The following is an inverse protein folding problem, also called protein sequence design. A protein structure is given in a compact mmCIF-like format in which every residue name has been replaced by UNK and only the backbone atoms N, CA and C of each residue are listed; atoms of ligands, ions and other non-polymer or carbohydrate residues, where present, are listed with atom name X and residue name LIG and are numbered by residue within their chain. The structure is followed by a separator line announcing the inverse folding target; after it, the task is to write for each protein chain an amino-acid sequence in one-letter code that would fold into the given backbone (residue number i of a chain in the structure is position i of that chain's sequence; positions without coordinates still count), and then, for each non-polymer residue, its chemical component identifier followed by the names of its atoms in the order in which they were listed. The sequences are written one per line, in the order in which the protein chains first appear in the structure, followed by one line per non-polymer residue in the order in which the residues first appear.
data_IF_792224584929
#
_entry.id   IF_792224584929
#
_cell.length_a   1.000
_cell.length_b   1.000
_cell.length_c   1.000
_cell.angle_alpha   90.00
_cell.angle_beta   90.00
_cell.angle_gamma   90.00
#
_symmetry.space_group_name_H-M   'P 1'
#
loop_
_entity.id
_entity.type
_entity.pdbx_description
1 polymer ?
#
# COMPACT_ATOMS: atom_id res chain seq x y z
N UNK A 1 22.06 -18.32 -23.25
CA UNK A 1 20.58 -19.25 -22.51
C UNK A 1 20.99 -19.06 -20.83
N UNK A 2 20.60 -18.05 -20.31
CA UNK A 2 20.87 -17.90 -18.80
C UNK A 2 19.75 -18.90 -18.50
N UNK A 3 20.19 -20.06 -17.40
CA UNK A 3 19.95 -21.19 -16.74
C UNK A 3 19.19 -20.58 -15.47
N UNK A 4 18.09 -19.75 -15.56
CA UNK A 4 17.77 -19.25 -14.16
C UNK A 4 17.41 -20.45 -13.05
N UNK A 5 17.86 -20.69 -11.95
CA UNK A 5 17.82 -21.44 -10.77
C UNK A 5 16.54 -20.64 -10.38
N UNK A 6 15.16 -21.70 -10.79
CA UNK A 6 14.26 -21.42 -9.83
C UNK A 6 14.07 -22.20 -8.56
N UNK A 7 13.61 -21.20 -7.33
CA UNK A 7 13.73 -22.69 -6.43
C UNK A 7 12.47 -21.93 -5.69
N UNK A 8 12.13 -22.77 -5.20
CA UNK A 8 10.16 -22.62 -4.26
C UNK A 8 10.87 -21.70 -3.42
N UNK A 9 10.19 -20.91 -2.60
CA UNK A 9 10.32 -20.74 -1.15
C UNK A 9 9.43 -20.65 -0.43
N UNK A 10 9.75 -20.89 0.82
CA UNK A 10 8.47 -21.38 1.77
C UNK A 10 8.25 -20.07 2.45
N UNK A 11 8.65 -18.64 2.12
CA UNK A 11 8.20 -17.80 2.59
C UNK A 11 7.03 -17.35 2.42
N UNK A 12 6.20 -16.91 3.76
CA UNK A 12 4.87 -16.74 3.76
C UNK A 12 4.53 -15.52 2.71
N UNK A 13 3.36 -15.68 2.69
CA UNK A 13 2.09 -14.37 1.95
C UNK A 13 1.44 -13.98 3.24
N UNK A 14 1.84 -12.78 2.94
CA UNK A 14 0.68 -11.81 4.41
C UNK A 14 -0.22 -11.26 3.29
N UNK A 15 -1.61 -11.66 4.16
CA UNK A 15 -3.12 -10.96 3.11
C UNK A 15 -3.43 -9.29 3.35
N UNK A 16 -3.31 -8.79 2.45
CA UNK A 16 -3.20 -7.25 3.07
C UNK A 16 -4.70 -6.74 3.13
N UNK A 17 -4.65 -5.97 4.08
CA UNK A 17 -6.20 -4.78 4.44
C UNK A 17 -6.30 -3.45 3.78
N UNK A 18 -7.23 -3.27 3.47
CA UNK A 18 -7.21 -1.55 2.96
C UNK A 18 -6.50 -0.48 3.89
N UNK A 19 -5.43 0.40 3.39
CA UNK A 19 -4.70 0.81 4.44
C UNK A 19 -5.45 2.68 4.62
N UNK A 20 -6.02 2.65 4.31
CA UNK A 20 -6.86 4.38 4.38
C UNK A 20 -7.37 4.94 5.87
N UNK A 21 -6.49 5.34 5.86
CA UNK A 21 -6.27 5.87 7.84
C UNK A 21 -6.73 7.64 7.28
N UNK A 22 -7.91 8.13 8.61
CA UNK A 22 -7.91 9.69 8.41
C UNK A 22 -6.46 9.95 9.18
N UNK A 23 -6.28 11.49 8.11
CA UNK A 23 -5.54 12.34 8.58
C UNK A 23 -5.67 13.18 10.73
N UNK A 24 -5.13 12.73 11.21
CA UNK A 24 -5.49 13.03 12.79
C UNK A 24 -3.22 13.15 13.26
N UNK A 25 -3.05 13.82 13.29
CA UNK A 25 -1.87 13.96 14.62
C UNK A 25 -2.32 14.47 15.74
N UNK A 26 -2.64 13.59 17.07
CA UNK A 26 -3.00 14.18 18.01
C UNK A 26 -1.65 15.23 18.66
N UNK A 27 -0.72 15.13 18.30
CA UNK A 27 0.95 16.53 18.44
C UNK A 27 1.36 17.14 17.34
N UNK A 28 1.12 18.27 17.69
CA UNK A 28 1.29 19.27 16.26
C UNK A 28 2.86 19.37 16.39
N UNK A 29 3.54 18.29 16.61
CA UNK A 29 5.05 18.51 16.11
C UNK A 29 5.33 17.59 15.53
N UNK A 30 4.39 16.46 14.81
CA UNK A 30 4.93 15.57 13.29
C UNK A 30 3.33 15.69 12.55
N UNK A 31 4.28 15.45 10.90
CA UNK A 31 3.21 15.88 10.17
C UNK A 31 2.42 14.33 10.10
N UNK A 32 1.25 14.73 9.83
CA UNK A 32 0.31 12.59 9.89
C UNK A 32 0.92 12.27 8.73
N UNK A 33 1.09 11.03 8.85
CA UNK A 33 1.59 10.54 7.72
C UNK A 33 0.64 10.48 6.33
N UNK A 34 -0.85 10.81 5.92
CA UNK A 34 -0.70 11.47 4.87
C UNK A 34 -0.63 12.87 4.51
N UNK A 35 -0.27 13.50 5.28
CA UNK A 35 -0.12 14.88 4.81
C UNK A 35 1.61 14.66 4.55
N UNK A 36 2.22 14.49 4.81
CA UNK A 36 3.61 14.34 4.40
C UNK A 36 3.77 13.67 3.09
N UNK A 37 3.29 12.22 3.34
CA UNK A 37 3.54 11.27 1.77
C UNK A 37 2.33 12.59 0.69
N UNK A 38 1.63 13.18 0.39
CA UNK A 38 0.75 14.27 0.26
C UNK A 38 1.67 15.49 -0.32
N UNK A 39 2.08 16.04 0.41
CA UNK A 39 3.94 17.18 0.56
C UNK A 39 4.74 16.61 -0.44
N UNK A 40 5.19 15.27 -0.76
CA UNK A 40 5.90 15.11 -0.92
C UNK A 40 5.87 14.87 -2.34
N UNK A 41 4.34 13.65 -3.05
CA UNK A 41 4.61 13.19 -4.06
C UNK A 41 3.81 14.43 -4.96
N UNK A 42 2.35 14.71 -4.70
CA UNK A 42 1.69 15.74 -5.26
C UNK A 42 0.72 15.36 -6.93
N UNK A 43 1.43 14.20 -7.06
CA UNK A 43 0.26 13.26 -7.82
C UNK A 43 0.28 11.65 -7.70
N UNK A 44 -0.44 11.05 -8.41
CA UNK A 44 -0.09 9.38 -8.38
C UNK A 44 0.83 9.20 -9.12
N UNK A 45 1.15 8.74 -8.04
CA UNK A 45 3.20 8.05 -8.75
C UNK A 45 3.52 7.13 -9.44
N UNK A 46 2.11 6.16 -9.33
CA UNK A 46 2.14 4.87 -10.59
C UNK A 46 1.51 5.24 -11.70
N UNK A 47 0.94 6.66 -11.72
CA UNK A 47 0.27 6.66 -12.72
C UNK A 47 0.01 8.24 -13.61
N UNK A 48 1.80 8.92 -12.61
CA UNK A 48 2.04 10.01 -13.36
C UNK A 48 0.81 11.05 -13.48
N UNK A 49 -0.14 10.94 -12.43
CA UNK A 49 -1.64 11.92 -13.12
C UNK A 49 -0.78 13.05 -11.98
N UNK A 50 -0.84 14.48 -12.24
CA UNK A 50 -0.30 15.34 -11.28
C UNK A 50 -1.70 15.64 -10.50
N UNK A 51 -2.08 16.31 -9.68
CA UNK A 51 -3.06 16.91 -9.12
C UNK A 51 -2.64 18.31 -9.47
N UNK A 52 -4.29 19.08 -9.82
CA UNK A 52 -4.40 20.43 -10.30
C UNK A 52 -3.46 20.94 -9.36
N UNK A 53 -2.87 22.71 -9.29
CA UNK A 53 -2.73 23.51 -8.95
C UNK A 53 -3.94 24.01 -8.03
N UNK A 54 -4.79 23.91 -8.54
CA UNK A 54 -6.31 24.21 -7.38
C UNK A 54 -6.11 23.61 -5.87
N UNK A 55 -6.38 22.07 -6.37
CA UNK A 55 -6.47 20.72 -5.85
C UNK A 55 -5.49 21.07 -4.12
N UNK A 56 -4.10 21.24 -4.59
CA UNK A 56 -3.08 21.54 -4.06
C UNK A 56 -3.27 23.17 -3.12
N UNK A 57 -3.76 24.03 -3.65
CA UNK A 57 -3.41 25.41 -3.11
C UNK A 57 -5.14 25.27 -2.03
N UNK A 58 -6.25 24.17 -2.10
CA UNK A 58 -7.09 23.98 -1.88
C UNK A 58 -6.99 22.74 -0.78
N UNK A 59 -5.56 22.10 -0.38
CA UNK A 59 -5.79 20.83 0.04
C UNK A 59 -6.87 19.95 -0.08
N UNK A 60 -7.25 19.78 -1.53
CA UNK A 60 -8.74 18.96 -1.82
C UNK A 60 -7.92 17.74 -2.48
N UNK A 61 -7.65 16.52 -1.37
CA UNK A 61 -7.19 15.43 -1.72
C UNK A 61 -8.48 14.46 -2.80
N UNK A 62 -8.89 15.04 -3.06
CA UNK A 62 -10.41 13.73 -3.43
C UNK A 62 -9.70 13.18 -4.55
N UNK A 63 -10.29 11.84 -4.58
CA UNK A 63 -9.88 10.51 -5.33
C UNK A 63 -8.02 10.61 -5.13
N UNK A 64 -7.28 10.62 -4.23
CA UNK A 64 -6.07 10.53 -4.12
C UNK A 64 -5.67 9.57 -2.65
N UNK A 65 -5.72 8.81 -2.10
CA UNK A 65 -4.95 8.33 -0.96
C UNK A 65 -3.41 8.33 -0.98
N UNK A 66 -3.28 8.67 0.38
CA UNK A 66 -1.90 8.06 1.24
C UNK A 66 -2.24 6.92 1.05
N UNK A 67 -1.21 5.90 0.19
CA UNK A 67 -1.32 3.98 0.52
C UNK A 67 -0.14 3.91 1.35
N UNK A 68 -0.10 3.16 2.50
CA UNK A 68 1.10 2.51 3.06
C UNK A 68 1.35 1.54 1.74
N UNK A 69 2.75 0.95 2.13
CA UNK A 69 3.39 0.14 1.05
C UNK A 69 3.40 -1.29 1.78
N UNK A 70 4.48 -1.46 3.31
CA UNK A 70 4.01 -1.86 3.85
C UNK A 70 2.70 -1.81 4.83
N UNK A 71 1.62 -3.09 4.97
CA UNK A 71 0.42 -2.36 5.52
C UNK A 71 0.46 -2.42 6.99
N UNK A 72 -0.73 -1.63 7.84
CA UNK A 72 -0.19 -0.74 8.95
C UNK A 72 -0.50 -2.20 9.99
N UNK A 73 -1.51 -3.11 9.57
CA UNK A 73 -2.06 -4.20 10.17
C UNK A 73 -0.99 -5.38 10.15
N UNK A 74 0.30 -5.25 9.87
CA UNK A 74 1.12 -6.24 10.52
C UNK A 74 2.40 -5.49 10.60
N UNK A 75 1.66 -4.32 11.41
CA UNK A 75 2.91 -3.14 12.42
C UNK A 75 3.46 -4.22 13.37
N UNK A 76 2.71 -5.34 14.42
CA UNK A 76 3.46 -5.90 15.06
C UNK A 76 4.80 -6.93 14.20
N UNK A 77 4.66 -7.58 13.10
CA UNK A 77 5.73 -7.98 12.22
C UNK A 77 6.71 -7.37 11.56
N UNK A 78 6.60 -6.11 11.43
CA UNK A 78 7.37 -4.92 11.03
C UNK A 78 8.48 -4.64 12.60
N UNK A 79 8.24 -4.61 13.47
CA UNK A 79 9.06 -4.36 14.86
C UNK A 79 9.91 -6.34 14.93
N UNK A 80 8.86 -7.07 14.94
CA UNK A 80 9.61 -8.57 15.15
C UNK A 80 10.37 -9.33 14.50
N UNK A 81 10.62 -8.93 13.24
CA UNK A 81 11.29 -9.82 12.01
C UNK A 81 12.33 -9.54 11.44
N UNK A 82 12.80 -8.42 12.09
CA UNK A 82 14.24 -8.03 12.14
C UNK A 82 14.16 -7.14 10.60
N UNK A 83 12.89 -7.11 9.86
CA UNK A 83 12.60 -5.74 8.98
C UNK A 83 13.13 -4.30 9.68
N UNK A 84 13.14 -4.58 10.74
CA UNK A 84 13.93 -3.23 11.62
C UNK A 84 14.78 -3.05 11.22
N UNK A 85 15.95 -3.94 10.77
CA UNK A 85 17.36 -4.12 10.04
C UNK A 85 17.21 -3.89 8.66
N UNK A 86 16.64 -4.42 7.46
CA UNK A 86 16.42 -4.33 6.27
C UNK A 86 16.15 -2.89 5.90
N UNK A 87 14.95 -2.40 6.91
CA UNK A 87 14.13 -0.76 6.63
C UNK A 87 14.70 -0.42 7.58
N UNK A 88 15.96 0.47 7.85
CA UNK A 88 16.26 1.40 8.30
C UNK A 88 15.08 2.93 7.75
N UNK A 89 13.55 2.78 8.50
CA UNK A 89 13.67 4.24 8.75
C UNK A 89 13.65 5.14 9.58
N UNK A 90 13.84 5.93 9.00
CA UNK A 90 14.83 7.27 9.45
C UNK A 90 14.62 6.88 10.93
N UNK A 91 15.58 6.84 11.93
CA UNK A 91 15.50 5.80 13.82
C UNK A 91 14.66 7.26 14.51
N UNK A 92 14.22 8.48 14.26
CA UNK A 92 13.34 9.07 14.26
C UNK A 92 11.71 8.44 14.93
N UNK A 93 11.09 7.99 14.28
CA UNK A 93 9.63 7.35 13.77
C UNK A 93 9.64 5.58 13.69
N UNK A 94 10.63 4.74 13.54
CA UNK A 94 10.29 3.81 13.13
C UNK A 94 8.98 2.67 13.15
N UNK A 95 8.46 3.64 12.21
CA UNK A 95 6.77 2.99 12.25
C UNK A 95 6.30 2.91 11.23
N UNK A 96 5.16 1.94 10.91
CA UNK A 96 4.43 1.84 9.94
C UNK A 96 4.12 3.58 9.78
N UNK A 97 3.60 4.48 10.03
CA UNK A 97 3.63 5.75 9.68
C UNK A 97 4.86 6.34 9.04
N UNK A 98 5.99 5.92 8.71
CA UNK A 98 7.05 6.89 8.34
C UNK A 98 5.99 6.83 7.19
N UNK A 99 6.60 8.62 6.54
CA UNK A 99 6.44 8.66 5.49
C UNK A 99 7.11 8.10 3.74
N UNK A 100 8.03 7.59 4.48
CA UNK A 100 8.45 6.38 3.30
C UNK A 100 8.26 5.14 3.49
N UNK A 101 7.00 4.97 4.51
CA UNK A 101 6.32 3.99 3.78
C UNK A 101 5.12 3.68 3.30
N UNK A 102 5.07 5.30 2.22
CA UNK A 102 3.60 5.98 1.52
C UNK A 102 4.07 6.17 0.46
N UNK A 103 3.12 5.98 -0.82
CA UNK A 103 2.70 6.49 -1.70
C UNK A 103 1.90 7.51 -2.19
N UNK A 104 1.33 8.15 -2.82
CA UNK A 104 0.60 8.93 -2.95
C UNK A 104 -0.24 8.29 -4.74
N UNK A 105 -1.81 8.05 -4.25
CA UNK A 105 -2.16 7.07 -5.05
C UNK A 105 -3.58 7.36 -5.68
N UNK A 106 -3.96 7.28 -6.99
CA UNK A 106 -5.07 7.57 -7.34
C UNK A 106 -5.95 6.29 -6.24
N UNK A 107 -7.41 6.81 -6.14
CA UNK A 107 -8.09 5.52 -5.39
C UNK A 107 -8.51 4.29 -6.02
N UNK A 108 -8.60 4.71 -6.55
CA UNK A 108 -8.83 3.17 -8.27
C UNK A 108 -7.74 2.43 -8.20
N UNK A 109 -6.44 3.10 -8.18
CA UNK A 109 -4.88 2.83 -8.30
C UNK A 109 -4.49 1.60 -6.84
N UNK A 110 -4.62 2.69 -5.68
CA UNK A 110 -4.51 2.26 -4.58
C UNK A 110 -5.39 1.14 -4.23
N UNK A 111 -6.71 0.71 -4.70
CA UNK A 111 -7.05 -0.46 -4.45
C UNK A 111 -6.29 -1.68 -5.07
N UNK A 112 -6.11 -1.54 -6.46
CA UNK A 112 -5.17 -2.35 -7.15
C UNK A 112 -3.52 -2.86 -6.51
N UNK A 113 -3.44 -1.78 -5.79
CA UNK A 113 -1.90 -1.99 -5.19
C UNK A 113 -2.28 -2.74 -4.04
N UNK A 114 -3.14 -2.79 -3.42
CA UNK A 114 -3.42 -3.27 -1.90
C UNK A 114 -3.99 -4.96 -2.21
N UNK A 115 -4.73 -5.26 -3.54
CA UNK A 115 -5.36 -6.18 -3.93
C UNK A 115 -4.16 -6.80 -4.26
N UNK A 116 -2.84 -6.48 -4.40
CA UNK A 116 -1.56 -7.38 -5.39
C UNK A 116 -1.93 -7.31 -7.06
N UNK A 117 -2.92 -6.60 -7.11
CA UNK A 117 -2.68 -6.63 -8.77
C UNK A 117 -1.59 -6.12 -9.72
N UNK A 118 -1.10 -5.09 -8.81
CA UNK A 118 0.20 -4.30 -9.69
C UNK A 118 1.07 -4.09 -8.34
N UNK A 119 2.20 -3.98 -8.53
CA UNK A 119 3.49 -3.84 -7.75
C UNK A 119 4.46 -2.99 -8.68
N UNK A 120 5.28 -2.39 -8.20
CA UNK A 120 6.69 -2.17 -8.57
C UNK A 120 7.84 -3.02 -8.05
N UNK A 121 8.47 -3.49 -9.06
CA UNK A 121 9.77 -3.90 -8.76
C UNK A 121 11.47 -2.89 -8.75
N UNK A 122 11.78 -2.72 -8.05
CA UNK A 122 12.90 -1.81 -7.53
C UNK A 122 13.89 -1.91 -8.29
N UNK A 123 14.03 -3.16 -8.67
CA UNK A 123 15.30 -4.45 -9.39
C UNK A 123 15.41 -4.39 -10.51
N UNK A 124 14.55 -3.67 -11.35
CA UNK A 124 14.01 -3.62 -12.99
C UNK A 124 13.66 -1.95 -13.14
N UNK A 125 14.67 -1.40 -12.59
CA UNK A 125 14.20 0.18 -12.79
C UNK A 125 12.82 0.94 -12.65
N UNK A 126 12.21 0.16 -11.49
CA UNK A 126 10.88 0.45 -10.62
C UNK A 126 10.09 0.45 -11.75
N UNK A 127 10.15 -0.74 -12.43
CA UNK A 127 9.10 -0.84 -13.49
C UNK A 127 7.75 -1.52 -12.25
N UNK A 128 6.73 -0.64 -13.16
CA UNK A 128 4.95 -1.28 -12.38
C UNK A 128 5.03 -2.52 -13.38
N UNK A 129 4.61 -3.38 -12.40
CA UNK A 129 4.12 -4.67 -12.89
C UNK A 129 2.66 -5.38 -12.88
N UNK A 130 2.29 -5.53 -14.02
CA UNK A 130 0.57 -5.86 -13.31
C UNK A 130 0.28 -7.63 -13.12
N UNK A 131 -0.12 -7.66 -12.74
CA UNK A 131 -0.64 -9.83 -12.38
C UNK A 131 -1.79 -9.93 -12.83
N UNK A 132 -2.57 -8.96 -13.00
CA UNK A 132 -4.01 -9.19 -14.10
C UNK A 132 -3.92 -8.40 -15.21
N UNK A 133 -5.06 -8.07 -15.62
CA UNK A 133 -5.22 -7.33 -16.95
C UNK A 133 -5.04 -5.99 -16.45
N UNK A 134 -4.24 -4.97 -17.49
CA UNK A 134 -3.79 -3.72 -17.58
C UNK A 134 -4.72 -3.09 -18.24
N UNK A 135 -5.76 -2.77 -17.49
CA UNK A 135 -6.91 -1.92 -17.84
C UNK A 135 -6.72 -0.38 -17.76
N UNK A 136 -5.06 -0.02 -17.10
CA UNK A 136 -4.91 1.70 -17.02
C UNK A 136 -3.38 1.45 -17.90
N UNK A 137 -3.03 0.90 -18.55
CA UNK A 137 -2.04 1.10 -19.39
C UNK A 137 -0.69 1.66 -18.84
N UNK A 138 -0.11 0.45 -17.50
CA UNK A 138 0.28 0.79 -16.44
C UNK A 138 1.85 -0.20 -16.30
N UNK A 139 1.32 -1.30 -17.45
CA UNK A 139 2.81 -2.66 -17.57
C UNK A 139 3.96 -1.70 -17.73
N UNK A 140 4.86 -1.98 -17.24
CA UNK A 140 6.44 -1.64 -17.95
C UNK A 140 6.59 0.06 -18.05
N UNK A 141 5.43 1.04 -17.24
CA UNK A 141 5.75 2.45 -17.21
C UNK A 141 6.58 2.29 -15.99
N UNK A 142 7.07 3.43 -15.69
CA UNK A 142 8.30 3.67 -14.21
C UNK A 142 7.21 4.69 -13.31
N UNK A 143 7.74 3.85 -12.02
CA UNK A 143 7.30 4.53 -10.75
C UNK A 143 7.72 5.84 -11.00
N UNK A 144 6.88 6.83 -10.75
CA UNK A 144 7.53 8.45 -10.53
C UNK A 144 8.72 8.80 -9.77
N UNK A 145 10.00 9.43 -10.61
CA UNK A 145 10.98 9.66 -9.57
C UNK A 145 10.42 10.38 -7.88
N UNK A 146 9.92 11.14 -8.37
CA UNK A 146 9.65 12.62 -7.51
C UNK A 146 9.47 12.00 -6.01
N UNK A 147 8.69 10.65 -5.75
CA UNK A 147 8.88 9.78 -4.48
C UNK A 147 10.37 9.40 -4.17
N UNK A 148 10.95 9.00 -4.90
CA UNK A 148 12.61 8.20 -4.73
C UNK A 148 13.82 9.76 -5.04
N UNK A 149 13.26 10.38 -4.43
CA UNK A 149 14.80 11.82 -4.97
C UNK A 149 15.08 11.51 -3.17
N UNK A 150 16.67 11.07 -3.54
CA UNK A 150 17.34 10.86 -2.48
C UNK A 150 17.88 12.18 -1.57
N UNK A 151 17.37 12.98 -1.74
CA UNK A 151 17.46 14.13 -1.59
C UNK A 151 16.60 14.59 -0.56
N UNK A 152 15.60 14.07 -0.99
CA UNK A 152 14.38 14.36 0.03
C UNK A 152 14.06 13.58 1.37
N UNK A 153 13.86 14.43 2.51
CA UNK A 153 14.34 13.43 3.90
C UNK A 153 13.13 12.04 3.97
N UNK A 154 12.11 12.45 3.34
CA UNK A 154 11.00 11.16 3.20
C UNK A 154 10.81 10.21 1.97
N UNK A 155 12.10 9.94 1.04
CA UNK A 155 11.97 9.47 0.20
C UNK A 155 11.69 8.01 0.29
N UNK A 156 11.18 7.71 -0.50
CA UNK A 156 10.34 5.78 -0.14
C UNK A 156 11.45 5.20 0.17
N UNK A 157 11.29 4.49 1.05
CA UNK A 157 12.37 2.94 1.17
C UNK A 157 12.38 2.07 0.15
N UNK A 158 13.70 1.56 -0.42
CA UNK A 158 13.56 0.47 -1.38
C UNK A 158 12.55 -0.75 -1.34
N UNK A 159 13.48 -1.42 0.22
CA UNK A 159 13.23 -2.23 0.89
C UNK A 159 12.33 -2.46 0.98
N UNK A 160 11.18 -1.55 1.36
CA UNK A 160 9.45 -1.47 1.73
C UNK A 160 9.16 -2.18 0.16
N UNK A 161 9.39 -1.56 -0.83
CA UNK A 161 9.08 -1.53 -2.03
C UNK A 161 9.25 -3.35 -2.62
N UNK A 162 10.16 -3.37 -2.40
CA UNK A 162 11.09 -4.82 -2.58
C UNK A 162 9.88 -6.08 -2.27
N UNK A 163 9.41 -5.67 -0.99
CA UNK A 163 8.73 -6.51 0.08
C UNK A 163 7.30 -6.75 -0.60
N UNK A 164 7.34 -5.32 -0.69
CA UNK A 164 5.56 -5.59 -1.53
C UNK A 164 5.50 -6.51 -2.77
N UNK A 165 6.51 -6.10 -3.83
CA UNK A 165 7.00 -6.66 -4.79
C UNK A 165 6.94 -8.32 -4.57
N UNK A 166 7.51 -8.68 -3.56
CA UNK A 166 7.91 -10.29 -3.08
C UNK A 166 6.33 -10.37 -2.81
N UNK A 167 5.78 -10.16 -1.99
CA UNK A 167 4.13 -10.19 -1.89
C UNK A 167 3.25 -9.98 -2.91
N UNK A 168 3.18 -9.59 -3.79
CA UNK A 168 2.70 -9.49 -5.08
C UNK A 168 2.74 -10.55 -5.86
N UNK A 169 3.86 -10.69 -5.90
CA UNK A 169 4.67 -12.15 -6.74
C UNK A 169 3.84 -13.34 -6.19
N UNK A 170 4.14 -13.89 -4.61
CA UNK A 170 3.48 -14.78 -3.79
C UNK A 170 2.19 -14.62 -4.07
N UNK A 171 1.24 -13.78 -4.18
CA UNK A 171 -0.15 -13.43 -4.10
C UNK A 171 -0.85 -14.17 -5.30
N UNK A 172 0.11 -14.02 -6.57
CA UNK A 172 -0.07 -14.10 -8.42
C UNK A 172 0.56 -15.85 -8.52
N UNK A 173 1.66 -16.06 -7.92
CA UNK A 173 2.03 -16.90 -8.30
C UNK A 173 2.26 -18.33 -7.86
N UNK A 174 2.16 -18.23 -6.44
CA UNK A 174 1.35 -19.40 -5.90
C UNK A 174 0.01 -19.80 -6.29
N UNK A 175 -0.10 -21.92 -6.50
CA UNK A 175 -0.88 -21.96 -7.22
C UNK A 175 -2.46 -22.15 -7.06
N UNK A 176 -3.51 -22.12 -8.08
CA UNK A 176 -4.80 -21.69 -7.98
C UNK A 176 -5.37 -20.15 -8.20
N UNK A 177 -4.35 -19.56 -7.40
CA UNK A 177 -4.02 -17.82 -7.23
C UNK A 177 -5.37 -17.74 -6.28
N UNK A 178 -5.36 -16.92 -4.94
CA UNK A 178 -6.30 -16.74 -3.75
C UNK A 178 -6.88 -15.74 -4.34
N UNK A 179 -8.18 -16.34 -3.95
CA UNK A 179 -9.30 -15.71 -4.02
C UNK A 179 -9.72 -13.94 -3.58
N UNK A 180 -9.78 -13.18 -5.31
CA UNK A 180 -10.08 -12.02 -4.91
C UNK A 180 -11.10 -11.68 -3.85
N UNK A 181 -11.06 -10.25 -3.10
CA UNK A 181 -11.82 -9.80 -2.34
C UNK A 181 -12.90 -9.36 -3.41
N UNK A 182 -13.92 -9.30 -3.10
CA UNK A 182 -14.68 -8.68 -3.50
C UNK A 182 -15.47 -7.52 -1.84
N UNK A 183 -15.23 -6.50 -2.01
CA UNK A 183 -15.69 -5.49 -0.98
C UNK A 183 -17.21 -5.31 -1.06
N UNK A 184 -17.67 -6.35 -1.84
CA UNK A 184 -19.63 -6.01 -1.60
C UNK A 184 -20.13 -6.90 -0.99
N UNK A 185 -20.70 -6.20 0.41
CA UNK A 185 -21.35 -6.57 1.32
C UNK A 185 -22.65 -6.27 0.94
N UNK A 186 -23.54 -7.43 0.69
CA UNK A 186 -24.77 -6.12 0.15
C UNK A 186 -25.54 -5.69 1.64
N UNK A 187 -26.28 -4.23 1.18
CA UNK A 187 -27.01 -3.72 2.20
C UNK A 187 -28.18 -4.66 3.13
N UNK A 188 -28.15 -4.71 3.85
CA UNK A 188 -29.21 -5.25 4.95
C UNK A 188 -28.87 -6.65 5.65
N UNK A 189 -27.50 -6.99 4.61
CA UNK A 189 -26.84 -8.53 5.14
C UNK A 189 -26.39 -8.24 6.28
N UNK A 190 -26.51 -9.60 7.01
CA UNK A 190 -25.78 -10.24 8.31
C UNK A 190 -24.62 -9.72 8.07
N UNK A 191 -23.82 -8.32 8.44
CA UNK A 191 -22.01 -7.90 8.23
C UNK A 191 -21.42 -9.61 9.33
N UNK A 192 -21.69 -9.63 10.12
CA UNK A 192 -20.99 -10.38 11.49
C UNK A 192 -20.91 -11.68 10.38
N UNK A 193 -21.55 -12.61 10.13
CA UNK A 193 -21.94 -13.59 9.57
C UNK A 193 -21.62 -13.66 8.03
N UNK A 194 -21.49 -12.85 7.49
CA UNK A 194 -20.60 -12.53 6.20
C UNK A 194 -18.89 -12.60 6.03
N UNK A 195 -18.44 -11.79 6.97
CA UNK A 195 -17.55 -11.40 7.49
C UNK A 195 -17.05 -13.28 7.81
N UNK A 196 -17.35 -13.60 8.90
CA UNK A 196 -16.92 -15.44 9.32
C UNK A 196 -17.08 -16.14 8.79
N UNK A 197 -18.32 -15.94 7.63
CA UNK A 197 -18.75 -17.27 6.72
C UNK A 197 -17.34 -16.99 5.61
N UNK A 198 -17.12 -15.93 5.16
CA UNK A 198 -15.46 -15.62 3.88
C UNK A 198 -14.71 -15.80 4.16
N UNK A 199 -13.75 -15.83 3.24
CA UNK A 199 -12.02 -16.32 3.59
C UNK A 199 -11.44 -15.48 4.19
N UNK A 200 -10.65 -15.28 5.29
CA UNK A 200 -10.01 -14.57 6.13
C UNK A 200 -10.82 -13.67 6.95
N UNK A 201 -11.46 -14.37 8.04
CA UNK A 201 -12.48 -13.58 8.48
C UNK A 201 -11.95 -12.61 9.40
N UNK A 202 -10.61 -12.64 10.31
CA UNK A 202 -10.15 -12.50 11.11
C UNK A 202 -9.57 -10.74 10.45
N UNK A 203 -8.90 -10.79 9.64
CA UNK A 203 -8.90 -9.62 8.88
C UNK A 203 -10.32 -9.10 7.81
N UNK A 204 -11.15 -9.34 7.54
CA UNK A 204 -12.57 -8.95 7.16
C UNK A 204 -12.96 -8.38 8.39
N UNK A 205 -13.09 -8.49 9.41
CA UNK A 205 -13.24 -8.51 11.11
C UNK A 205 -12.70 -7.14 11.11
N UNK A 206 -11.56 -7.09 11.11
CA UNK A 206 -10.75 -5.79 11.26
C UNK A 206 -11.01 -4.52 10.76
N UNK A 207 -11.26 -5.11 9.29
CA UNK A 207 -11.50 -3.99 8.01
C UNK A 207 -13.05 -3.35 8.63
N UNK A 208 -13.75 -4.17 9.02
CA UNK A 208 -14.87 -3.54 9.29
C UNK A 208 -15.25 -2.59 10.35
N UNK A 209 -14.19 -3.26 11.61
CA UNK A 209 -14.67 -2.08 12.70
C UNK A 209 -12.90 -0.89 12.49
N UNK A 210 -12.65 -0.79 11.52
CA UNK A 210 -11.82 -0.03 10.95
C UNK A 210 -12.44 1.57 10.70
N UNK A 211 -13.62 0.74 9.64
CA UNK A 211 -14.29 1.72 8.59
C UNK A 211 -15.17 2.23 9.79
N UNK A 212 -15.97 1.45 10.80
CA UNK A 212 -16.94 1.88 11.56
C UNK A 212 -16.62 2.70 12.49
N UNK A 213 -15.40 2.24 13.60
CA UNK A 213 -14.77 3.51 14.33
C UNK A 213 -14.21 4.87 13.44
N UNK A 214 -13.89 4.92 12.19
CA UNK A 214 -13.84 5.89 11.33
C UNK A 214 -15.05 7.01 11.01
N UNK A 215 -16.24 6.31 11.06
CA UNK A 215 -17.51 6.97 11.02
C UNK A 215 -17.79 7.39 12.34
N UNK A 216 -17.74 7.09 13.11
CA UNK A 216 -17.96 7.13 14.97
C UNK A 216 -16.91 8.29 15.20
N UNK A 217 -15.99 8.75 15.24
CA UNK A 217 -14.93 9.95 15.20
C UNK A 217 -15.53 11.36 14.69
N UNK A 218 -16.80 11.45 13.56
CA UNK A 218 -17.47 12.58 13.29
C UNK A 218 -18.11 12.88 14.38
#
# INVERSE_FOLDING_TARGET
YYQGHMEVTDAPYYKRTSSAMPSVSASGRVRSFPAAVRDRDRKCVITGVSMTQRELLQQRWTGYDAAHIFPVALESMFHNCNFGELVILDERDGSVNSPQNGLLLQTNVHRRFDQCEISINPNDDYRIVCFLDDSLGLAGRQLDAICRDIEHPHYVNDNIILWHFQQAVLANMRGAGEPVFDEDIPPGSDTMNAILSGPAPAERMEFELSSRLGDVIR
#
